data_IF_813070383423
#
_entry.id   IF_813070383423
#
_cell.length_a   1.000
_cell.length_b   1.000
_cell.length_c   1.000
_cell.angle_alpha   90.00
_cell.angle_beta   90.00
_cell.angle_gamma   90.00
#
_symmetry.space_group_name_H-M   'P 1'
#
loop_
_entity.id
_entity.type
_entity.pdbx_description
1 polymer ?
#
# COMPACT_ATOMS: atom_id res chain seq x y z
N UNK A 1 5.02 9.34 18.80
CA UNK A 1 4.35 9.28 17.64
C UNK A 1 4.40 9.83 16.45
N UNK A 2 4.26 11.24 16.16
CA UNK A 2 3.83 11.73 14.82
C UNK A 2 4.95 11.46 13.65
N UNK A 3 6.29 11.22 14.14
CA UNK A 3 7.36 10.46 13.41
C UNK A 3 6.85 8.97 12.36
N UNK A 4 6.63 7.96 13.72
CA UNK A 4 6.34 6.71 13.45
C UNK A 4 5.14 6.38 12.60
N UNK A 5 3.68 7.42 12.96
CA UNK A 5 2.81 7.11 11.76
C UNK A 5 3.21 7.79 10.66
N UNK A 6 3.42 9.04 10.61
CA UNK A 6 4.35 9.46 8.96
C UNK A 6 5.30 8.43 8.50
N UNK A 7 6.27 7.42 8.78
CA UNK A 7 6.40 6.67 8.09
C UNK A 7 5.97 5.27 8.23
N UNK A 8 5.52 5.13 8.66
CA UNK A 8 4.23 3.59 9.05
C UNK A 8 3.25 3.98 7.25
N UNK A 9 2.88 5.45 6.89
CA UNK A 9 1.71 5.67 6.14
C UNK A 9 2.60 5.27 5.06
N UNK A 10 4.07 6.17 4.88
CA UNK A 10 5.14 5.85 3.71
C UNK A 10 5.15 4.49 3.13
N UNK A 11 5.47 3.66 4.68
CA UNK A 11 6.03 2.14 3.84
C UNK A 11 4.60 1.43 3.61
N UNK A 12 3.49 1.62 4.02
CA UNK A 12 1.78 0.82 3.36
C UNK A 12 1.85 1.70 1.95
N UNK A 13 2.31 2.89 1.22
CA UNK A 13 2.33 3.31 0.21
C UNK A 13 3.74 2.45 -0.76
N UNK A 14 4.38 2.37 -0.06
CA UNK A 14 6.01 1.97 -0.63
C UNK A 14 5.85 0.14 -0.77
N UNK A 15 4.96 -0.19 0.00
CA UNK A 15 4.58 -1.46 -0.08
C UNK A 15 3.57 -1.97 -1.18
N UNK A 16 2.63 -1.11 -1.32
CA UNK A 16 1.94 -1.33 -2.53
C UNK A 16 2.47 -0.95 -3.82
N UNK A 17 3.42 -0.16 -3.74
CA UNK A 17 4.45 -0.47 -5.35
C UNK A 17 5.12 -1.23 -5.26
N UNK A 18 5.94 -2.22 -4.64
CA UNK A 18 6.35 -2.89 -4.44
C UNK A 18 5.73 -4.29 -5.19
N UNK A 19 4.11 -4.58 -4.57
CA UNK A 19 2.96 -5.46 -4.63
C UNK A 19 2.89 -5.09 -6.47
N UNK A 20 2.36 -3.97 -6.62
CA UNK A 20 2.36 -3.77 -8.43
C UNK A 20 3.49 -4.08 -9.06
N UNK A 21 4.36 -3.89 -8.78
CA UNK A 21 6.40 -4.18 -9.25
C UNK A 21 6.13 -5.34 -9.50
N UNK A 22 5.76 -6.62 -8.43
CA UNK A 22 6.06 -8.02 -8.41
C UNK A 22 5.38 -8.49 -9.60
N UNK A 23 3.89 -7.85 -9.97
CA UNK A 23 3.30 -8.70 -10.83
C UNK A 23 3.61 -8.45 -12.13
N UNK A 24 4.18 -7.20 -12.20
CA UNK A 24 4.26 -6.60 -13.50
C UNK A 24 5.46 -7.12 -14.06
N UNK A 25 6.24 -7.69 -13.41
CA UNK A 25 7.62 -8.58 -13.71
C UNK A 25 6.90 -9.77 -14.05
N UNK A 26 6.09 -10.31 -13.02
CA UNK A 26 5.89 -11.72 -13.20
C UNK A 26 5.63 -12.15 -14.69
N UNK A 27 4.12 -11.04 -14.65
CA UNK A 27 3.77 -11.34 -16.14
C UNK A 27 4.35 -10.89 -17.28
N UNK A 28 5.36 -10.16 -17.37
CA UNK A 28 6.54 -10.05 -18.20
C UNK A 28 7.10 -11.25 -18.50
N UNK A 29 7.58 -11.70 -17.38
CA UNK A 29 8.38 -12.99 -17.58
C UNK A 29 7.34 -14.04 -17.81
N UNK A 30 6.26 -14.34 -17.71
CA UNK A 30 5.48 -15.36 -18.25
C UNK A 30 5.35 -15.10 -19.76
N UNK A 31 5.44 -13.86 -20.18
CA UNK A 31 4.93 -13.47 -21.77
C UNK A 31 6.50 -14.17 -22.33
N UNK A 32 7.68 -13.70 -21.85
CA UNK A 32 9.20 -14.35 -22.53
C UNK A 32 9.54 -16.01 -21.96
N UNK A 33 8.42 -16.60 -21.15
CA UNK A 33 8.42 -17.80 -20.79
C UNK A 33 7.29 -18.59 -21.96
N UNK A 34 6.24 -18.32 -22.18
CA UNK A 34 5.36 -18.59 -23.34
C UNK A 34 5.96 -18.83 -24.76
N UNK A 35 6.63 -17.29 -24.98
CA UNK A 35 7.56 -16.73 -25.98
C UNK A 35 8.47 -17.89 -26.39
N UNK A 36 8.99 -18.75 -25.52
CA UNK A 36 9.96 -19.80 -25.66
C UNK A 36 9.34 -20.87 -25.45
N UNK A 37 8.28 -21.33 -25.92
CA UNK A 37 7.14 -22.34 -25.88
C UNK A 37 6.78 -22.95 -24.95
N UNK A 38 6.71 -22.45 -23.20
CA UNK A 38 5.93 -22.50 -22.25
C UNK A 38 4.46 -22.65 -22.26
N UNK A 39 3.74 -23.40 -21.59
CA UNK A 39 2.55 -23.72 -21.59
C UNK A 39 1.96 -23.08 -20.46
N UNK A 40 1.52 -21.82 -19.54
CA UNK A 40 0.53 -21.97 -18.96
C UNK A 40 -0.64 -22.41 -18.56
N UNK A 41 -1.30 -23.47 -17.53
CA UNK A 41 -2.49 -23.94 -16.90
C UNK A 41 -2.21 -24.42 -15.99
N UNK A 42 -3.31 -25.27 -15.34
CA UNK A 42 -3.45 -25.49 -13.96
C UNK A 42 -2.37 -26.41 -13.42
N UNK A 43 -1.75 -27.55 -14.06
CA UNK A 43 -0.70 -28.35 -14.10
C UNK A 43 0.75 -27.48 -13.57
N UNK A 44 0.91 -26.32 -13.73
CA UNK A 44 1.99 -25.28 -14.03
C UNK A 44 1.48 -25.01 -12.26
N UNK A 45 0.48 -24.54 -11.71
CA UNK A 45 0.21 -23.70 -10.69
C UNK A 45 0.27 -24.88 -9.66
N UNK A 46 -0.22 -26.27 -9.88
CA UNK A 46 -0.26 -27.08 -8.79
C UNK A 46 1.41 -28.05 -8.52
N UNK A 47 2.44 -27.90 -9.61
CA UNK A 47 3.49 -28.12 -9.60
C UNK A 47 4.22 -28.20 -8.45
N UNK A 48 4.72 -29.61 -8.05
CA UNK A 48 5.88 -29.83 -6.39
C UNK A 48 7.14 -29.54 -7.01
N UNK A 49 7.39 -29.22 -7.85
CA UNK A 49 8.67 -29.50 -9.32
C UNK A 49 9.28 -28.09 -8.97
N UNK A 50 10.35 -27.97 -10.00
CA UNK A 50 10.90 -26.84 -9.66
C UNK A 50 10.44 -25.93 -10.35
N UNK A 51 10.17 -24.60 -10.00
CA UNK A 51 9.84 -23.12 -10.65
C UNK A 51 9.87 -23.16 -12.09
N UNK A 52 8.58 -22.96 -12.97
CA UNK A 52 8.79 -23.26 -14.38
C UNK A 52 9.66 -21.82 -15.15
N UNK A 53 9.67 -20.71 -13.86
CA UNK A 53 10.43 -19.36 -14.88
C UNK A 53 10.73 -18.79 -13.36
N UNK A 54 11.28 -18.18 -13.12
CA UNK A 54 12.20 -17.05 -12.32
C UNK A 54 11.09 -16.10 -11.57
N UNK A 55 10.44 -15.67 -12.52
CA UNK A 55 9.52 -14.61 -12.18
C UNK A 55 8.05 -14.79 -11.76
N UNK A 56 7.82 -16.06 -12.17
CA UNK A 56 7.11 -16.52 -10.56
C UNK A 56 6.50 -16.58 -9.53
N UNK A 57 7.95 -16.18 -9.02
CA UNK A 57 8.45 -15.57 -7.89
C UNK A 57 7.64 -14.22 -7.44
N UNK A 58 7.13 -13.48 -8.34
CA UNK A 58 6.14 -12.39 -8.24
C UNK A 58 5.00 -12.47 -7.57
N UNK A 59 4.06 -13.75 -8.30
CA UNK A 59 3.19 -14.25 -7.50
C UNK A 59 2.97 -14.52 -5.50
N UNK A 60 4.15 -15.14 -5.45
CA UNK A 60 4.60 -15.20 -3.93
C UNK A 60 4.66 -13.90 -2.99
N UNK A 61 5.77 -13.16 -3.44
CA UNK A 61 6.01 -11.40 -3.52
C UNK A 61 4.82 -11.05 -3.35
N UNK A 62 3.75 -10.91 -4.26
CA UNK A 62 2.34 -9.91 -4.45
C UNK A 62 1.36 -10.87 -3.23
N UNK A 63 1.44 -11.99 -3.08
CA UNK A 63 0.38 -12.85 -2.34
C UNK A 63 0.82 -12.54 -0.87
N UNK A 64 2.34 -12.80 -0.44
CA UNK A 64 3.01 -12.43 0.93
C UNK A 64 2.64 -11.32 1.33
N UNK A 65 3.29 -9.61 0.48
CA UNK A 65 3.32 -8.41 0.86
C UNK A 65 1.74 -8.11 1.17
N UNK A 66 0.27 -8.38 0.20
CA UNK A 66 -0.56 -7.99 0.62
C UNK A 66 -1.15 -8.96 1.03
N UNK A 67 -1.71 -10.20 1.48
CA UNK A 67 -2.03 -10.91 2.66
C UNK A 67 -1.59 -10.80 3.89
N UNK A 68 -0.43 -10.21 4.20
CA UNK A 68 0.51 -10.43 5.63
C UNK A 68 1.22 -8.83 5.82
N UNK A 69 1.86 -8.43 5.01
CA UNK A 69 3.17 -7.56 5.10
C UNK A 69 1.92 -6.14 5.55
N UNK A 70 1.14 -5.47 4.08
CA UNK A 70 0.29 -4.10 4.17
C UNK A 70 -0.84 -4.56 5.47
N UNK A 71 -1.42 -5.41 5.59
CA UNK A 71 -2.28 -5.37 6.52
C UNK A 71 -1.61 -5.26 8.28
N UNK A 72 -0.27 -5.58 8.43
CA UNK A 72 0.23 -5.71 9.58
C UNK A 72 0.86 -4.20 10.19
N UNK A 73 1.37 -3.71 8.74
CA UNK A 73 1.64 -2.09 8.77
C UNK A 73 0.41 -1.33 8.92
N UNK A 74 -0.59 -1.54 8.11
CA UNK A 74 -1.67 -0.50 8.68
C UNK A 74 -2.48 -0.56 9.86
N UNK A 75 -2.29 -2.15 10.23
CA UNK A 75 -2.72 -2.19 11.78
C UNK A 75 -1.83 -1.66 13.12
N UNK A 76 -0.51 -1.06 12.53
CA UNK A 76 0.97 0.07 13.13
C UNK A 76 0.12 1.14 12.69
N UNK A 77 -0.20 1.26 11.92
CA UNK A 77 -0.38 3.17 11.12
C UNK A 77 -1.78 3.73 12.66
N UNK A 78 -2.50 2.48 12.18
CA UNK A 78 -4.04 3.35 12.68
C UNK A 78 -3.76 2.94 14.65
N UNK A 79 -2.53 1.91 15.46
CA UNK A 79 -2.22 1.84 16.67
C UNK A 79 -1.39 3.20 16.49
N UNK A 80 -0.43 3.82 16.11
CA UNK A 80 -0.02 4.45 16.42
C UNK A 80 -0.38 6.20 15.65
N UNK A 81 -1.51 6.07 15.40
CA UNK A 81 -2.62 7.51 15.05
C UNK A 81 -2.90 7.94 16.07
N UNK A 82 -3.44 7.40 17.44
CA UNK A 82 -4.33 7.30 18.06
C UNK A 82 -2.77 8.34 19.53
N UNK A 83 -1.72 7.90 19.38
CA UNK A 83 -0.85 8.83 19.91
C UNK A 83 -0.09 9.72 18.88
N UNK A 84 -0.12 9.69 17.98
CA UNK A 84 0.30 10.93 16.99
C UNK A 84 0.29 12.19 17.02
N UNK A 85 -0.91 12.36 17.31
CA UNK A 85 -1.70 13.43 17.83
C UNK A 85 -1.27 14.90 16.18
N UNK A 86 -1.85 14.20 15.19
CA UNK A 86 -2.31 14.83 13.98
C UNK A 86 -3.51 14.61 13.88
N UNK A 87 -4.39 16.07 13.55
CA UNK A 87 -5.82 16.22 13.23
C UNK A 87 -6.29 15.62 12.63
N UNK A 88 -7.53 14.87 12.41
CA UNK A 88 -7.83 13.65 11.74
C UNK A 88 -7.10 12.41 11.89
N UNK A 89 -5.78 11.93 12.19
CA UNK A 89 -4.92 11.29 12.30
C UNK A 89 -5.68 9.57 12.53
N UNK A 90 -6.72 9.29 13.15
CA UNK A 90 -7.15 8.11 13.55
C UNK A 90 -7.99 7.88 12.59
N UNK A 91 -8.70 8.62 11.46
CA UNK A 91 -9.84 8.57 10.34
C UNK A 91 -8.80 7.96 9.48
N UNK A 92 -7.74 8.76 9.08
CA UNK A 92 -6.90 7.96 7.78
C UNK A 92 -6.70 6.71 8.34
N UNK A 93 -5.67 6.55 9.60
CA UNK A 93 -5.69 5.32 9.87
C UNK A 93 -6.61 4.18 9.61
N UNK A 94 -7.69 4.53 10.10
CA UNK A 94 -9.01 3.75 10.04
C UNK A 94 -9.68 3.57 8.28
N UNK A 95 -9.46 4.66 7.46
CA UNK A 95 -9.14 4.51 5.94
C UNK A 95 -8.81 3.42 5.06
N UNK A 96 -6.91 3.59 5.45
CA UNK A 96 -6.17 3.21 4.96
C UNK A 96 -6.43 1.29 5.58
N UNK A 97 -6.62 1.11 6.70
CA UNK A 97 -6.67 -0.27 7.36
C UNK A 97 -8.32 -0.50 6.34
N UNK A 98 -9.04 0.00 6.39
CA UNK A 98 -10.71 -0.52 5.65
C UNK A 98 -10.10 -0.48 3.96
N UNK A 99 -9.51 0.29 3.51
CA UNK A 99 -9.40 -0.31 2.15
C UNK A 99 -8.30 -1.28 2.31
N UNK A 100 -7.34 -1.78 2.80
CA UNK A 100 -6.66 -2.82 2.81
C UNK A 100 -7.21 -4.41 3.21
N UNK A 101 -8.44 -4.14 3.67
CA UNK A 101 -9.60 -4.96 4.21
C UNK A 101 -10.38 -5.42 2.91
N UNK A 102 -10.95 -4.65 1.91
CA UNK A 102 -11.40 -4.46 0.56
C UNK A 102 -10.58 -5.33 -0.13
N UNK A 103 -9.23 -4.62 -0.31
CA UNK A 103 -7.87 -5.20 -1.09
C UNK A 103 -7.85 -6.87 -0.93
N UNK A 104 -8.11 -6.99 0.46
CA UNK A 104 -7.67 -8.49 0.81
C UNK A 104 -9.10 -9.34 0.28
N UNK A 105 -10.18 -8.92 0.61
CA UNK A 105 -11.41 -9.39 -0.08
C UNK A 105 -11.64 -9.39 -1.25
N UNK A 106 -11.23 -8.71 -2.27
CA UNK A 106 -10.92 -8.60 -3.59
C UNK A 106 -9.95 -9.47 -4.06
N UNK A 107 -8.78 -9.81 -3.68
CA UNK A 107 -7.51 -10.44 -4.21
C UNK A 107 -7.91 -11.99 -3.43
N UNK A 108 -9.05 -12.44 -2.63
CA UNK A 108 -9.08 -13.50 -2.82
C UNK A 108 -10.64 -14.26 -3.19
N UNK A 109 -10.96 -13.39 -4.21
CA UNK A 109 -12.65 -13.42 -4.60
C UNK A 109 -13.15 -14.41 -5.81
N UNK A 110 -11.64 -14.72 -6.76
CA UNK A 110 -11.55 -15.88 -7.28
C UNK A 110 -12.49 -15.50 -8.64
N UNK A 111 -12.92 -14.18 -8.73
CA UNK A 111 -13.58 -13.61 -10.07
C UNK A 111 -12.97 -12.40 -10.56
N UNK A 112 -12.44 -12.92 -11.99
CA UNK A 112 -11.50 -12.03 -13.00
C UNK A 112 -11.93 -10.54 -12.57
N UNK A 113 -13.33 -10.40 -12.74
CA UNK A 113 -13.45 -8.85 -12.85
C UNK A 113 -13.12 -7.81 -11.04
N UNK A 114 -13.22 -9.00 -10.13
CA UNK A 114 -13.24 -8.42 -8.92
C UNK A 114 -11.06 -8.16 -9.13
N UNK A 115 -10.34 -8.73 -9.82
CA UNK A 115 -8.75 -8.57 -10.04
C UNK A 115 -8.31 -7.00 -10.77
N UNK A 116 -9.74 -6.93 -11.52
CA UNK A 116 -9.68 -5.59 -12.07
C UNK A 116 -10.08 -3.74 -11.05
N UNK A 117 -11.10 -4.13 -9.86
CA UNK A 117 -11.64 -3.76 -9.14
C UNK A 117 -9.90 -3.54 -7.61
N UNK A 118 -9.59 -4.42 -7.64
CA UNK A 118 -8.42 -4.56 -6.40
C UNK A 118 -7.41 -3.69 -7.14
N UNK A 119 -7.18 -4.05 -8.54
CA UNK A 119 -6.11 -2.94 -9.15
C UNK A 119 -6.32 -1.50 -8.85
N UNK A 120 -7.78 -1.13 -9.29
CA UNK A 120 -8.31 0.57 -8.61
C UNK A 120 -8.22 0.86 -7.40
N UNK A 121 -8.32 -0.29 -6.33
CA UNK A 121 -8.32 -0.14 -4.76
C UNK A 121 -7.44 -0.23 -4.29
N UNK A 122 -6.30 -0.85 -5.11
CA UNK A 122 -4.70 -0.89 -4.89
C UNK A 122 -4.54 1.00 -4.95
N UNK A 123 -4.54 1.34 -6.25
CA UNK A 123 -3.97 3.30 -6.20
C UNK A 123 -4.63 3.79 -5.18
N UNK A 124 -5.99 3.98 -5.08
CA UNK A 124 -6.89 4.30 -3.83
C UNK A 124 -6.12 4.20 -2.88
N UNK A 125 -5.67 2.66 -2.40
CA UNK A 125 -4.91 2.55 -1.28
C UNK A 125 -3.54 3.61 -1.15
N UNK A 126 -3.13 3.44 -2.27
CA UNK A 126 -1.51 4.14 -2.16
C UNK A 126 -1.96 5.31 -2.21
N UNK A 127 -2.47 6.41 -2.88
CA UNK A 127 -2.85 7.47 -2.97
C UNK A 127 -3.17 8.10 -1.44
N UNK A 128 -4.05 7.62 -0.66
CA UNK A 128 -4.59 7.45 0.88
C UNK A 128 -3.51 7.37 1.58
N UNK A 129 -3.08 6.39 1.57
CA UNK A 129 -1.44 6.30 2.46
C UNK A 129 -0.49 7.24 2.54
N UNK A 130 -0.59 7.56 1.07
CA UNK A 130 0.72 8.82 0.80
C UNK A 130 0.30 9.93 0.98
N UNK A 131 -1.03 10.13 0.72
CA UNK A 131 -1.55 11.77 1.24
C UNK A 131 -1.60 11.85 2.36
N UNK A 132 -1.71 10.47 3.48
CA UNK A 132 -1.80 10.43 5.06
C UNK A 132 -0.49 10.81 5.84
N UNK A 133 0.94 10.33 4.64
CA UNK A 133 2.07 10.80 5.51
C UNK A 133 2.44 12.03 5.53
N UNK A 134 2.03 12.90 3.71
CA UNK A 134 2.42 13.89 3.42
C UNK A 134 2.05 15.22 4.19
N UNK A 135 0.03 14.57 4.81
CA UNK A 135 -0.07 16.06 5.90
C UNK A 135 0.09 16.61 7.28
N UNK A 136 1.56 15.23 7.24
CA UNK A 136 2.04 15.31 8.86
C UNK A 136 2.94 16.52 9.26
N UNK A 137 3.10 17.41 8.16
CA UNK A 137 4.39 18.50 8.49
C UNK A 137 3.08 19.76 7.70
N UNK A 138 2.11 20.07 7.09
CA UNK A 138 1.43 20.86 6.49
C UNK A 138 0.79 21.64 7.93
N UNK A 139 0.98 21.16 9.11
CA UNK A 139 -0.25 21.49 10.43
C UNK A 139 0.73 22.29 11.25
N UNK A 140 1.79 22.51 10.90
CA UNK A 140 3.48 23.49 11.74
C UNK A 140 2.99 24.28 11.05
N UNK A 141 2.93 24.79 9.62
CA UNK A 141 3.37 26.02 9.44
C UNK A 141 2.19 26.96 9.61
N UNK A 142 0.81 27.26 10.06
CA UNK A 142 -0.10 28.20 10.37
C UNK A 142 0.31 28.60 11.73
N UNK A 143 1.12 28.26 13.07
CA UNK A 143 1.22 28.74 13.66
C UNK A 143 2.43 29.71 14.35
N UNK A 144 3.46 29.87 13.26
CA UNK A 144 4.62 30.71 13.17
C UNK A 144 4.76 31.95 12.85
N UNK A 145 3.37 32.78 12.24
CA UNK A 145 2.98 33.80 12.50
C UNK A 145 3.68 34.81 13.25
N UNK A 146 4.57 35.31 14.03
CA UNK A 146 4.57 35.78 14.99
C UNK A 146 3.33 37.41 14.60
N UNK A 147 2.29 37.93 15.71
CA UNK A 147 1.32 38.68 15.48
C UNK A 147 2.51 40.02 15.73
N UNK A 148 3.32 40.86 14.99
CA UNK A 148 3.88 42.05 14.98
C UNK A 148 2.71 43.07 16.50
N UNK A 149 2.84 42.38 17.71
CA UNK A 149 2.54 43.59 18.49
C UNK A 149 3.25 44.42 19.19
N UNK A 150 3.81 45.57 18.69
CA UNK A 150 4.44 46.37 19.09
C UNK A 150 3.37 47.91 18.11
N UNK A 151 2.95 48.44 18.66
CA UNK A 151 2.56 49.68 19.40
C UNK A 151 3.39 50.59 19.10
N UNK A 152 3.03 51.81 18.86
CA UNK A 152 3.14 52.62 19.92
C UNK A 152 1.81 53.68 19.53
N UNK A 153 1.16 54.36 20.89
CA UNK A 153 0.34 55.47 20.71
C UNK A 153 1.33 56.46 21.33
N UNK A 154 1.39 57.76 20.55
CA UNK A 154 1.11 58.99 21.06
C UNK A 154 1.02 59.73 20.17
#
# INVERSE_FOLDING_TARGET
>A
MRTVYKVLAYAVAGLVVVQAMSIAWMVAGLGSWVDGGGVFDKSVMESDGPLPFPEVVGIIVHGINGGMLIPLVALLLLISSFFAKVPKGVWFGAAVLVLVAIQAMLGYAHLPIAGMIHGGNALLLFATALYTARRVGRDTGAADVPATKDAVAS
#
